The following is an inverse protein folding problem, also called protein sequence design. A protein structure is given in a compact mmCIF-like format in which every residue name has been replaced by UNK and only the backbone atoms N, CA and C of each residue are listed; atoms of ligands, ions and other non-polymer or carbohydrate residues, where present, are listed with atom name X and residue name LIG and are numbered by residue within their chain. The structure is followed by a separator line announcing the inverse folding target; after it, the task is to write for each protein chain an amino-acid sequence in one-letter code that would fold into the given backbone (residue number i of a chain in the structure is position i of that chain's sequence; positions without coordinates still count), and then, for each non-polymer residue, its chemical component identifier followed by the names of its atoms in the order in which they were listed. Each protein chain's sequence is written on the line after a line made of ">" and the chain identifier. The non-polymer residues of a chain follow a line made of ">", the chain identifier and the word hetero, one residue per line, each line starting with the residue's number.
data_IF_035490170227
#
_entry.id   IF_035490170227
#
_cell.length_a   1.000
_cell.length_b   1.000
_cell.length_c   1.000
_cell.angle_alpha   90.00
_cell.angle_beta   90.00
_cell.angle_gamma   90.00
#
_symmetry.space_group_name_H-M   'P 1'
#
loop_
_entity.id
_entity.type
_entity.pdbx_description
1 polymer ?
#
# COMPACT_ATOMS: atom_id res chain seq x y z
N UNK A 1 14.47 11.28 -24.25
CA UNK A 1 14.14 12.85 -24.46
C UNK A 1 13.19 13.33 -23.25
N UNK A 2 14.33 13.81 -22.57
CA UNK A 2 13.93 14.74 -21.64
C UNK A 2 13.17 15.88 -21.48
N UNK A 3 11.44 15.86 -21.08
CA UNK A 3 10.85 17.13 -21.29
C UNK A 3 11.60 18.11 -20.25
N UNK A 4 11.95 19.19 -20.76
CA UNK A 4 12.49 20.11 -20.19
C UNK A 4 11.33 21.09 -19.99
N UNK A 5 10.58 21.22 -18.71
CA UNK A 5 9.95 21.87 -18.20
C UNK A 5 10.51 22.93 -17.54
N UNK A 6 10.46 24.28 -18.83
CA UNK A 6 11.09 25.39 -18.24
C UNK A 6 10.17 26.38 -16.89
N UNK A 7 11.35 26.06 -16.30
CA UNK A 7 11.05 26.73 -14.97
C UNK A 7 10.84 25.20 -13.83
N UNK A 8 12.33 25.14 -12.95
CA UNK A 8 12.44 24.60 -12.01
C UNK A 8 11.57 25.05 -11.05
N UNK A 9 10.28 24.74 -10.79
CA UNK A 9 9.78 25.02 -9.80
C UNK A 9 10.07 23.84 -8.64
N UNK A 10 10.44 23.71 -7.58
CA UNK A 10 11.32 22.78 -6.56
C UNK A 10 9.65 21.73 -6.66
N UNK A 11 9.65 20.61 -7.07
CA UNK A 11 8.81 19.90 -6.90
C UNK A 11 8.60 18.96 -5.76
N UNK A 12 7.98 19.04 -4.30
CA UNK A 12 7.84 18.38 -3.02
C UNK A 12 7.05 17.07 -3.73
N UNK A 13 7.36 16.50 -3.64
CA UNK A 13 6.68 15.00 -3.67
C UNK A 13 5.92 14.39 -2.92
N UNK A 14 5.05 14.35 -2.31
CA UNK A 14 4.36 14.19 -0.81
C UNK A 14 3.21 13.16 -1.32
N UNK A 15 3.25 12.13 -2.12
CA UNK A 15 2.46 11.12 -2.20
C UNK A 15 3.41 9.60 -2.02
N UNK A 16 4.35 9.59 -1.57
CA UNK A 16 4.86 8.12 -1.30
C UNK A 16 4.14 6.95 -1.08
N UNK A 17 2.48 7.18 -0.30
CA UNK A 17 2.01 6.08 0.28
C UNK A 17 1.50 5.94 -1.38
N UNK A 18 1.12 6.86 -2.13
CA UNK A 18 0.73 5.82 -3.56
C UNK A 18 1.99 4.89 -3.99
N UNK A 19 3.28 5.50 -4.40
CA UNK A 19 4.80 5.15 -4.90
C UNK A 19 5.31 5.91 -4.58
N UNK A 20 6.45 5.33 -3.75
CA UNK A 20 7.85 5.95 -3.20
C UNK A 20 8.97 5.90 -4.46
N UNK A 21 9.61 6.96 -4.25
CA UNK A 21 10.84 6.88 -5.46
C UNK A 21 11.36 6.02 -5.36
N UNK A 22 11.98 5.09 -6.31
CA UNK A 22 13.04 3.94 -6.17
C UNK A 22 14.33 4.91 -5.73
N UNK A 23 14.86 4.02 -4.31
CA UNK A 23 16.10 4.57 -3.78
C UNK A 23 17.25 3.93 -4.47
N UNK A 24 18.28 4.57 -4.31
CA UNK A 24 19.27 4.50 -5.07
C UNK A 24 20.34 3.75 -5.38
N UNK A 25 20.17 2.91 -3.71
CA UNK A 25 20.82 1.75 -4.36
C UNK A 25 19.95 0.35 -5.01
N UNK A 26 18.43 0.42 -4.57
CA UNK A 26 17.41 0.24 -5.36
C UNK A 26 17.82 -0.29 -6.65
N UNK A 27 17.94 0.54 -7.21
CA UNK A 27 18.48 1.46 -8.91
C UNK A 27 19.57 0.95 -9.16
N UNK A 28 20.72 0.84 -8.28
CA UNK A 28 21.92 0.32 -8.64
C UNK A 28 21.67 -1.06 -9.08
N UNK A 29 20.85 -1.76 -8.39
CA UNK A 29 21.08 -3.12 -8.08
C UNK A 29 20.10 -3.77 -9.35
N UNK A 30 19.04 -3.15 -9.59
CA UNK A 30 17.89 -3.31 -10.58
C UNK A 30 18.85 -3.17 -11.51
N UNK A 31 19.47 -2.10 -12.47
CA UNK A 31 20.10 -1.86 -13.56
C UNK A 31 21.14 -2.63 -13.54
N UNK A 32 22.05 -3.22 -12.42
CA UNK A 32 23.20 -4.21 -12.96
C UNK A 32 22.79 -5.68 -13.52
N UNK A 33 21.49 -5.97 -12.58
CA UNK A 33 20.83 -7.06 -13.09
C UNK A 33 20.16 -6.97 -14.41
N UNK A 34 19.68 -6.30 -14.58
CA UNK A 34 19.50 -5.64 -16.54
C UNK A 34 20.79 -6.10 -17.20
N UNK A 35 21.94 -5.29 -16.53
CA UNK A 35 22.85 -5.49 -17.33
C UNK A 35 23.50 -6.69 -17.88
N UNK A 36 23.44 -7.43 -16.94
CA UNK A 36 23.95 -9.27 -16.98
C UNK A 36 22.40 -9.65 -17.35
N UNK A 37 21.70 -9.45 -18.00
CA UNK A 37 20.24 -10.23 -17.70
C UNK A 37 19.88 -10.87 -18.74
N UNK A 38 20.71 -12.09 -19.47
CA UNK A 38 20.12 -12.72 -20.26
C UNK A 38 20.40 -14.17 -19.88
N UNK A 39 19.15 -14.82 -19.31
CA UNK A 39 19.02 -15.99 -18.65
C UNK A 39 18.04 -16.16 -18.20
N UNK A 40 17.02 -17.45 -18.38
CA UNK A 40 15.64 -17.96 -17.75
C UNK A 40 16.48 -18.87 -16.31
N UNK A 41 15.85 -18.48 -15.19
CA UNK A 41 16.40 -19.13 -14.18
C UNK A 41 15.99 -20.88 -14.00
N UNK A 42 15.30 -21.10 -14.66
CA UNK A 42 14.85 -22.45 -15.00
C UNK A 42 15.61 -23.16 -15.50
N UNK A 43 16.32 -22.86 -16.67
CA UNK A 43 17.17 -23.02 -17.87
C UNK A 43 18.57 -23.94 -16.99
N UNK A 44 19.38 -25.00 -17.45
CA UNK A 44 20.02 -25.38 -16.56
C UNK A 44 21.69 -25.22 -17.14
N UNK A 45 21.90 -24.18 -18.68
CA UNK A 45 23.29 -23.41 -18.48
C UNK A 45 23.44 -22.08 -17.77
N UNK A 46 25.02 -22.02 -17.85
CA UNK A 46 25.71 -21.03 -16.91
C UNK A 46 24.74 -19.56 -16.85
N UNK A 47 24.14 -19.45 -17.64
CA UNK A 47 23.18 -18.04 -17.91
C UNK A 47 22.40 -18.44 -16.98
N UNK A 48 21.40 -19.05 -17.40
CA UNK A 48 20.04 -19.76 -16.35
C UNK A 48 20.95 -20.00 -15.06
N UNK A 49 21.59 -20.39 -14.32
CA UNK A 49 22.70 -20.25 -12.72
C UNK A 49 22.46 -19.30 -12.89
N UNK A 50 23.15 -18.22 -13.27
CA UNK A 50 22.89 -16.70 -12.55
C UNK A 50 21.96 -16.20 -12.24
N UNK A 51 20.61 -16.45 -12.93
CA UNK A 51 19.39 -15.86 -12.87
C UNK A 51 19.10 -16.00 -11.67
N UNK A 52 19.01 -17.94 -11.78
CA UNK A 52 18.68 -18.76 -10.47
C UNK A 52 19.33 -18.27 -9.34
N UNK A 53 20.57 -17.74 -9.41
CA UNK A 53 22.00 -17.31 -8.05
C UNK A 53 20.90 -15.63 -7.56
N UNK A 54 20.91 -15.09 -8.27
CA UNK A 54 20.34 -14.00 -8.17
C UNK A 54 18.85 -13.53 -7.49
N UNK A 55 18.00 -14.83 -8.09
CA UNK A 55 16.45 -14.73 -7.52
C UNK A 55 16.23 -15.53 -6.28
N UNK A 56 17.47 -16.51 -5.69
CA UNK A 56 17.70 -17.19 -4.48
C UNK A 56 18.36 -16.08 -3.19
N UNK A 57 19.16 -15.36 -4.16
CA UNK A 57 19.70 -13.86 -3.43
C UNK A 57 18.84 -13.01 -2.76
N UNK A 58 17.56 -12.49 -3.85
CA UNK A 58 17.06 -11.36 -3.28
C UNK A 58 15.92 -12.19 -2.00
N UNK A 59 15.40 -13.59 -2.39
CA UNK A 59 14.57 -14.37 -1.74
C UNK A 59 15.44 -14.58 -0.22
N UNK A 60 16.30 -14.81 -0.09
CA UNK A 60 17.08 -15.35 1.02
C UNK A 60 17.38 -13.66 1.79
N UNK A 61 17.49 -12.72 1.29
CA UNK A 61 17.32 -11.20 1.74
C UNK A 61 16.39 -11.13 2.70
N UNK A 62 15.11 -11.18 1.67
CA UNK A 62 14.08 -10.22 2.19
C UNK A 62 13.77 -11.53 3.60
N UNK A 63 13.69 -13.05 3.41
CA UNK A 63 13.54 -13.95 3.88
C UNK A 63 14.63 -14.03 5.81
N UNK A 64 16.02 -13.55 5.08
CA UNK A 64 16.66 -12.93 7.04
C UNK A 64 15.99 -11.71 6.98
N UNK A 65 15.57 -10.67 6.48
CA UNK A 65 15.31 -9.35 7.36
C UNK A 65 13.81 -9.55 8.15
N UNK A 66 12.99 -10.34 7.68
CA UNK A 66 11.96 -10.63 8.42
C UNK A 66 11.90 -12.34 9.30
N UNK A 67 13.12 -12.91 9.22
CA UNK A 67 13.16 -13.69 10.17
C UNK A 67 12.55 -15.10 9.86
N UNK A 68 12.17 -15.60 8.75
CA UNK A 68 11.65 -16.67 7.92
C UNK A 68 12.39 -17.77 7.30
N UNK A 69 11.72 -19.09 6.59
CA UNK A 69 12.60 -19.46 5.86
C UNK A 69 12.77 -19.05 3.94
N UNK A 70 13.71 -19.13 3.57
CA UNK A 70 13.09 -19.15 2.12
C UNK A 70 12.33 -19.26 1.49
N UNK A 71 11.90 -20.76 1.48
CA UNK A 71 10.77 -21.50 1.34
C UNK A 71 9.01 -20.80 1.85
N UNK A 72 9.36 -19.49 2.46
CA UNK A 72 8.06 -18.77 3.15
C UNK A 72 7.98 -17.51 1.92
N UNK A 73 9.03 -17.18 1.33
CA UNK A 73 9.06 -16.14 0.33
C UNK A 73 8.12 -16.21 -1.02
N UNK A 74 7.32 -16.11 -1.28
CA UNK A 74 6.96 -16.51 -2.80
C UNK A 74 6.86 -14.78 -3.85
N UNK A 75 7.52 -14.83 -4.56
CA UNK A 75 7.60 -13.35 -5.38
C UNK A 75 6.32 -13.38 -6.28
N UNK A 76 5.58 -12.10 -6.14
CA UNK A 76 4.39 -12.09 -7.32
C UNK A 76 4.51 -10.59 -7.68
N UNK A 77 4.00 -10.06 -8.45
CA UNK A 77 4.26 -9.06 -9.66
C UNK A 77 3.82 -7.32 -8.64
N UNK A 78 3.47 -7.73 -7.32
CA UNK A 78 3.09 -6.20 -5.98
C UNK A 78 1.89 -6.53 -5.46
N UNK A 79 1.83 -5.93 -4.53
CA UNK A 79 0.34 -5.72 -3.19
C UNK A 79 -0.42 -6.78 -3.57
N UNK A 80 -1.11 -5.99 -4.71
CA UNK A 80 -2.07 -6.79 -5.04
C UNK A 80 -2.45 -8.14 -5.49
N UNK A 81 -1.44 -8.22 -6.32
CA UNK A 81 -1.35 -10.15 -6.64
C UNK A 81 -0.94 -10.62 -5.44
N UNK A 82 0.02 -10.27 -4.25
CA UNK A 82 -0.11 -11.04 -3.10
C UNK A 82 -1.19 -10.98 -2.45
N UNK A 83 -2.32 -10.11 -2.13
CA UNK A 83 -3.21 -9.88 -1.11
C UNK A 83 -4.37 -10.86 -2.02
N UNK A 84 -4.73 -10.68 -3.24
CA UNK A 84 -5.30 -11.75 -3.84
C UNK A 84 -5.10 -13.38 -3.57
N UNK A 85 -3.68 -13.23 -3.58
CA UNK A 85 -3.16 -15.00 -3.60
C UNK A 85 -3.98 -15.19 -1.89
N UNK A 86 -3.25 -14.40 -1.39
CA UNK A 86 -3.22 -14.73 0.11
C UNK A 86 -4.53 -15.12 0.52
N UNK A 87 -5.62 -14.22 0.15
CA UNK A 87 -7.37 -14.51 1.17
C UNK A 87 -7.78 -15.47 -0.07
N UNK A 88 -7.35 -15.29 -1.15
CA UNK A 88 -8.33 -16.47 -2.08
C UNK A 88 -7.73 -17.88 -1.12
N UNK A 89 -6.63 -17.93 -1.90
CA UNK A 89 -5.57 -19.38 -1.52
C UNK A 89 -6.06 -19.58 0.35
N UNK A 90 -5.87 -18.97 1.18
CA UNK A 90 -5.99 -19.41 2.28
C UNK A 90 -7.75 -19.52 2.85
N UNK A 91 -8.33 -19.14 2.71
CA UNK A 91 -10.03 -18.97 2.64
C UNK A 91 -10.43 -20.47 1.64
N UNK A 92 -9.86 -21.20 0.87
CA UNK A 92 -9.93 -22.19 -0.06
C UNK A 92 -9.38 -23.14 0.70
N UNK A 93 -7.99 -22.63 1.09
CA UNK A 93 -7.23 -23.90 2.13
C UNK A 93 -8.12 -24.29 3.94
N UNK A 94 -8.40 -23.49 4.31
CA UNK A 94 -9.23 -23.25 5.30
C UNK A 94 -10.42 -24.17 5.24
N UNK A 95 -11.40 -23.98 4.25
CA UNK A 95 -12.87 -24.84 3.45
C UNK A 95 -12.35 -26.29 3.56
N UNK A 96 -10.75 -26.58 2.43
CA UNK A 96 -10.84 -27.91 1.85
C UNK A 96 -10.48 -28.91 3.49
N UNK A 97 -9.70 -28.25 4.52
CA UNK A 97 -9.62 -28.88 5.64
C UNK A 97 -10.98 -28.78 6.92
N UNK A 98 -11.64 -28.13 6.68
CA UNK A 98 -12.88 -28.01 7.72
C UNK A 98 -14.39 -27.51 6.51
N UNK A 99 -15.04 -28.07 5.63
CA UNK A 99 -16.02 -27.51 5.05
C UNK A 99 -16.45 -26.07 5.55
N UNK A 100 -16.90 -26.00 7.44
CA UNK A 100 -18.08 -25.70 7.65
C UNK A 100 -17.15 -24.13 7.80
N UNK A 101 -15.90 -23.77 7.78
CA UNK A 101 -15.21 -22.67 7.32
C UNK A 101 -15.58 -21.88 5.91
N UNK A 102 -16.43 -21.01 6.41
CA UNK A 102 -17.38 -20.52 5.23
C UNK A 102 -17.58 -18.82 5.17
N UNK A 103 -16.98 -18.37 6.64
CA UNK A 103 -17.09 -16.75 7.02
C UNK A 103 -15.35 -16.33 6.60
N UNK A 104 -15.39 -15.79 5.44
CA UNK A 104 -14.33 -13.70 5.61
C UNK A 104 -14.84 -12.83 6.39
N UNK A 105 -13.78 -12.42 7.45
CA UNK A 105 -14.07 -11.39 8.31
C UNK A 105 -12.69 -10.50 7.86
N UNK A 106 -13.24 -9.18 7.32
CA UNK A 106 -11.86 -8.25 6.99
C UNK A 106 -12.34 -6.88 7.44
N UNK A 107 -11.37 -6.47 7.74
CA UNK A 107 -11.33 -4.66 8.50
C UNK A 107 -11.98 -4.06 7.10
N UNK A 108 -12.98 -3.05 8.02
CA UNK A 108 -13.89 -2.16 7.33
C UNK A 108 -12.56 -1.07 6.09
N UNK A 109 -11.83 -0.66 6.77
CA UNK A 109 -10.82 -0.19 6.03
C UNK A 109 -9.48 -0.78 4.75
N UNK A 110 -10.05 -2.16 4.85
CA UNK A 110 -9.18 -2.91 3.74
C UNK A 110 -9.07 -2.01 2.52
N UNK A 111 -7.99 -2.25 2.08
CA UNK A 111 -7.49 -2.10 0.26
C UNK A 111 -8.33 -2.48 -0.19
N UNK A 112 -9.06 -2.27 -1.66
CA UNK A 112 -9.12 -2.52 -2.44
C UNK A 112 -8.60 -4.24 -3.23
N UNK A 113 -7.67 -4.02 -3.22
CA UNK A 113 -6.70 -5.48 -3.41
C UNK A 113 -7.35 -6.71 -2.30
N UNK A 114 -7.32 -6.32 -1.27
CA UNK A 114 -8.21 -7.61 -0.24
C UNK A 114 -9.58 -7.27 -0.38
N UNK A 115 -10.78 -6.43 -0.14
CA UNK A 115 -11.98 -6.68 -0.31
C UNK A 115 -12.89 -7.29 -1.68
N UNK A 116 -12.00 -6.60 -2.75
CA UNK A 116 -12.20 -7.22 -4.08
C UNK A 116 -12.19 -8.59 -4.49
N UNK A 117 -10.95 -9.23 -3.96
CA UNK A 117 -10.92 -10.90 -4.19
C UNK A 117 -11.83 -11.78 -3.08
N UNK A 118 -11.83 -11.17 -1.58
CA UNK A 118 -12.66 -11.33 -0.71
C UNK A 118 -14.02 -11.47 -1.25
N UNK A 119 -14.66 -10.87 -1.48
CA UNK A 119 -16.09 -10.65 -2.54
C UNK A 119 -16.32 -11.62 -3.89
N UNK A 120 -15.35 -11.47 -4.70
CA UNK A 120 -14.99 -12.77 -5.35
C UNK A 120 -15.57 -13.82 -4.88
N UNK A 121 -14.95 -14.48 -4.03
CA UNK A 121 -14.22 -15.70 -3.05
C UNK A 121 -16.08 -15.97 -2.21
N UNK A 122 -16.25 -14.77 -2.39
CA UNK A 122 -17.56 -14.94 -1.46
C UNK A 122 -19.03 -14.93 -1.71
N UNK A 123 -18.90 -14.63 -3.19
CA UNK A 123 -20.10 -14.54 -4.39
C UNK A 123 -19.75 -15.78 -5.11
N UNK A 124 -18.92 -16.21 -5.69
CA UNK A 124 -19.00 -17.33 -6.35
C UNK A 124 -18.10 -18.50 -5.81
N UNK A 125 -18.10 -18.46 -4.30
CA UNK A 125 -17.66 -20.32 -3.76
C UNK A 125 -18.11 -20.28 -2.63
N UNK A 126 -19.57 -19.56 -1.98
CA UNK A 126 -20.23 -19.51 -1.20
C UNK A 126 -19.53 -19.08 -0.10
N UNK A 127 -18.74 -18.46 0.36
CA UNK A 127 -17.98 -17.86 1.69
C UNK A 127 -19.14 -16.38 2.07
N UNK A 128 -19.45 -16.14 3.38
CA UNK A 128 -19.92 -14.98 4.01
C UNK A 128 -18.52 -13.88 3.84
N UNK A 129 -19.29 -12.70 3.78
CA UNK A 129 -17.80 -11.76 4.04
C UNK A 129 -18.64 -10.87 4.49
N UNK A 130 -18.09 -10.22 5.74
CA UNK A 130 -18.23 -9.89 6.72
C UNK A 130 -17.41 -8.60 7.17
N UNK A 131 -17.41 -7.40 7.51
CA UNK A 131 -16.56 -6.28 8.01
C UNK A 131 -16.38 -5.89 9.02
N UNK A 132 -15.35 -6.28 9.93
CA UNK A 132 -14.84 -5.63 11.08
C UNK A 132 -14.94 -4.01 11.39
N UNK A 133 -15.79 -3.57 12.16
CA UNK A 133 -15.83 -1.88 12.22
C UNK A 133 -14.60 -1.33 12.93
N UNK A 134 -14.35 -0.24 12.54
CA UNK A 134 -13.31 0.41 13.14
C UNK A 134 -13.21 1.63 13.82
N UNK A 135 -12.91 2.41 14.84
CA UNK A 135 -13.17 3.54 15.22
C UNK A 135 -13.01 4.93 15.05
N UNK A 136 -13.05 5.82 15.76
CA UNK A 136 -13.44 7.08 14.41
C UNK A 136 -11.53 7.78 14.42
N UNK A 137 -10.37 6.80 14.92
CA UNK A 137 -9.21 6.86 14.77
C UNK A 137 -9.02 5.97 13.43
N UNK A 138 -9.92 5.36 13.01
CA UNK A 138 -9.30 4.36 12.19
C UNK A 138 -8.75 2.56 12.65
N UNK A 139 -8.65 2.84 14.30
CA UNK A 139 -8.20 1.37 14.89
C UNK A 139 -9.20 0.49 14.36
N UNK A 140 -9.26 -0.73 14.58
CA UNK A 140 -10.15 -2.00 14.62
C UNK A 140 -10.76 -2.06 15.79
N UNK A 141 -11.85 -2.28 15.60
CA UNK A 141 -12.78 -2.82 17.55
C UNK A 141 -12.32 -4.09 17.43
N UNK A 142 -11.46 -4.47 18.58
CA UNK A 142 -11.23 -5.38 18.96
C UNK A 142 -12.25 -6.64 19.75
N UNK A 143 -12.87 -5.98 20.09
CA UNK A 143 -14.30 -6.00 20.89
C UNK A 143 -14.91 -6.81 19.82
N UNK A 144 -15.67 -6.13 18.65
CA UNK A 144 -16.81 -5.91 17.70
C UNK A 144 -15.68 -7.44 17.43
N UNK A 145 -14.58 -8.07 16.94
CA UNK A 145 -14.25 -9.30 16.15
C UNK A 145 -13.90 -9.95 17.81
N UNK A 146 -13.65 -9.99 18.83
CA UNK A 146 -14.18 -11.33 19.15
C UNK A 146 -15.60 -11.50 19.43
N UNK A 147 -16.59 -10.44 19.28
CA UNK A 147 -17.85 -10.75 18.84
C UNK A 147 -18.06 -11.40 17.85
N UNK A 148 -17.63 -11.50 16.97
CA UNK A 148 -17.58 -12.53 15.04
C UNK A 148 -17.21 -13.35 15.40
N UNK A 149 -16.02 -13.89 15.79
CA UNK A 149 -15.65 -15.18 15.68
C UNK A 149 -16.12 -16.41 16.05
N UNK A 150 -16.10 -17.09 15.57
CA UNK A 150 -16.50 -18.50 16.09
C UNK A 150 -15.91 -19.47 14.97
N UNK A 151 -15.96 -20.72 14.89
CA UNK A 151 -15.51 -22.06 14.12
C UNK A 151 -15.51 -22.06 12.91
N UNK A 152 -16.46 -21.35 12.32
CA UNK A 152 -16.76 -21.19 10.93
C UNK A 152 -16.50 -20.07 10.04
N UNK A 153 -15.43 -19.18 11.05
CA UNK A 153 -14.16 -18.10 10.16
C UNK A 153 -13.25 -19.26 9.41
N UNK A 154 -12.96 -18.66 8.62
CA UNK A 154 -12.30 -19.24 7.42
C UNK A 154 -10.68 -18.27 7.80
N UNK A 155 -11.20 -17.15 7.66
CA UNK A 155 -9.87 -16.18 7.66
C UNK A 155 -10.51 -14.91 8.10
N UNK A 156 -9.17 -14.00 8.44
CA UNK A 156 -9.21 -12.83 8.81
C UNK A 156 -8.62 -11.72 8.50
N UNK A 157 -9.14 -11.01 7.75
CA UNK A 157 -7.73 -9.99 6.66
C UNK A 157 -7.60 -8.63 7.56
N UNK A 158 -5.97 -8.04 8.01
CA UNK A 158 -6.26 -6.97 8.13
C UNK A 158 -5.02 -6.13 8.14
N UNK A 159 -5.26 -5.17 7.17
CA UNK A 159 -3.73 -4.03 7.34
C UNK A 159 -3.23 -3.96 8.16
N UNK A 160 -1.95 -4.34 8.36
CA UNK A 160 -0.90 -3.68 9.09
C UNK A 160 -1.10 -1.66 9.19
N UNK A 161 -1.19 -1.03 8.55
CA UNK A 161 -1.02 -0.03 8.69
C UNK A 161 -1.96 0.75 7.62
N UNK A 162 -2.89 2.12 7.67
CA UNK A 162 -4.06 2.19 6.77
C UNK A 162 -3.47 3.43 6.04
N UNK A 163 -3.34 2.98 4.31
CA UNK A 163 -2.51 3.49 3.51
C UNK A 163 -3.44 5.05 3.36
N UNK A 164 -4.49 5.34 3.89
CA UNK A 164 -4.77 6.51 3.75
C UNK A 164 -4.60 7.69 5.16
N UNK A 165 -4.71 7.28 6.23
CA UNK A 165 -4.75 7.71 7.85
C UNK A 165 -3.30 7.46 8.63
N UNK A 166 -3.00 6.50 7.84
CA UNK A 166 -1.67 5.97 8.76
C UNK A 166 -2.29 5.93 10.17
N UNK A 167 -3.58 4.92 10.45
CA UNK A 167 -3.24 4.24 11.47
C UNK A 167 -2.67 2.67 11.64
N UNK A 168 -1.50 2.49 12.73
CA UNK A 168 -1.84 1.45 12.75
C UNK A 168 -2.03 0.41 13.58
N UNK A 169 -2.77 -1.06 12.89
CA UNK A 169 -3.57 -1.78 13.44
C UNK A 169 -2.89 -2.71 14.25
N UNK A 170 -4.12 -3.29 15.62
CA UNK A 170 -3.53 -4.34 16.37
C UNK A 170 -3.23 -5.36 16.39
N UNK A 171 -2.48 -6.03 15.12
CA UNK A 171 -2.39 -7.15 14.48
C UNK A 171 -2.44 -8.14 15.38
N UNK A 172 -1.11 -8.19 16.69
CA UNK A 172 -0.72 -9.26 17.51
C UNK A 172 -2.05 -9.57 18.20
N UNK A 173 -3.17 -8.67 18.57
CA UNK A 173 -4.21 -8.62 19.32
C UNK A 173 -5.65 -9.58 18.11
N UNK A 174 -5.68 -9.24 17.10
CA UNK A 174 -5.65 -9.41 16.07
C UNK A 174 -6.02 -11.20 15.71
N UNK A 175 -4.87 -11.68 15.69
CA UNK A 175 -4.23 -12.65 15.36
C UNK A 175 -4.32 -13.68 17.04
N UNK A 176 -4.01 -13.33 17.88
CA UNK A 176 -4.47 -14.11 19.11
C UNK A 176 -5.66 -14.39 19.27
N UNK A 177 -6.71 -13.71 18.58
CA UNK A 177 -8.57 -13.93 19.03
C UNK A 177 -8.77 -14.49 17.65
N UNK A 178 -8.24 -14.41 16.36
CA UNK A 178 -8.67 -15.53 14.96
C UNK A 178 -7.71 -16.87 15.24
N UNK A 179 -6.27 -17.31 16.19
CA UNK A 179 -6.10 -18.45 16.34
C UNK A 179 -7.07 -19.29 18.19
N UNK A 180 -7.22 -18.53 18.58
CA UNK A 180 -8.07 -19.48 19.39
C UNK A 180 -9.17 -19.82 19.05
N UNK A 181 -9.75 -19.04 17.50
CA UNK A 181 -11.22 -19.41 17.02
C UNK A 181 -10.35 -20.24 15.74
N UNK A 182 -9.47 -20.61 15.75
CA UNK A 182 -8.59 -21.59 14.14
C UNK A 182 -8.69 -20.84 13.19
N UNK A 183 -8.83 -19.81 13.18
CA UNK A 183 -8.91 -18.59 11.53
C UNK A 183 -7.75 -18.51 11.34
N UNK A 184 -7.24 -18.11 9.84
CA UNK A 184 -6.08 -18.15 9.18
C UNK A 184 -5.92 -16.44 9.34
N UNK A 185 -4.78 -15.90 9.44
CA UNK A 185 -4.23 -14.24 9.85
C UNK A 185 -4.04 -13.54 7.98
N UNK A 186 -4.56 -13.18 7.88
CA UNK A 186 -3.58 -12.50 6.36
C UNK A 186 -3.81 -10.68 7.03
N UNK A 187 -2.31 -10.72 6.96
CA UNK A 187 -1.99 -9.19 7.01
C UNK A 187 -1.13 -8.86 5.83
N UNK A 188 -1.92 -7.35 5.25
CA UNK A 188 -1.55 -6.37 4.41
C UNK A 188 -0.46 -5.63 4.77
N UNK A 189 0.61 -5.52 4.79
CA UNK A 189 1.60 -4.98 5.03
C UNK A 189 2.53 -3.91 4.05
N UNK A 190 1.65 -3.81 2.82
CA UNK A 190 2.10 -3.24 1.80
C UNK A 190 2.37 -1.56 1.89
N UNK A 191 1.35 -0.82 2.91
CA UNK A 191 1.66 0.82 3.80
C UNK A 191 2.56 0.47 4.91
N UNK A 192 2.88 -0.97 5.21
CA UNK A 192 3.69 -0.59 6.70
C UNK A 192 5.00 -0.18 6.35
N UNK A 193 5.83 0.67 7.53
CA UNK A 193 7.00 0.53 7.16
C UNK A 193 8.19 -0.74 7.44
N UNK A 194 9.09 -0.91 6.70
CA UNK A 194 9.62 -2.16 6.66
C UNK A 194 10.21 -2.50 7.96
N UNK A 195 10.61 -1.56 8.81
CA UNK A 195 11.41 -2.00 10.27
C UNK A 195 10.00 -2.90 11.50
N UNK A 196 8.89 -2.72 10.52
CA UNK A 196 7.95 -3.46 11.25
C UNK A 196 7.47 -4.96 11.13
N UNK A 197 7.68 -4.86 9.47
CA UNK A 197 7.31 -6.17 9.38
C UNK A 197 7.99 -7.64 9.94
N UNK A 198 9.40 -7.66 10.39
CA UNK A 198 9.52 -8.79 11.35
C UNK A 198 8.64 -9.11 12.37
N UNK A 199 8.32 -8.11 12.86
CA UNK A 199 7.29 -8.24 14.17
C UNK A 199 6.06 -8.79 13.76
N UNK A 200 5.42 -8.54 12.47
CA UNK A 200 4.44 -8.26 12.21
C UNK A 200 3.98 -9.92 11.20
N UNK A 201 4.87 -10.06 10.78
CA UNK A 201 4.94 -12.08 10.28
C UNK A 201 5.02 -12.75 11.24
N UNK A 202 5.74 -12.76 12.55
CA UNK A 202 5.31 -13.63 14.02
C UNK A 202 3.78 -13.79 13.95
N UNK A 203 3.34 -13.06 13.86
CA UNK A 203 1.70 -13.26 13.97
C UNK A 203 0.55 -13.44 13.47
N UNK A 204 0.59 -13.36 11.81
CA UNK A 204 -0.34 -13.78 10.85
C UNK A 204 0.16 -15.24 10.06
N UNK A 205 -0.48 -15.26 9.13
CA UNK A 205 -0.11 -16.82 8.23
C UNK A 205 0.01 -16.27 7.01
N UNK A 206 -0.09 -15.38 6.49
CA UNK A 206 0.14 -14.47 5.35
C UNK A 206 0.60 -13.22 5.71
N UNK A 207 1.66 -12.69 5.41
CA UNK A 207 1.98 -11.39 5.14
C UNK A 207 2.13 -10.58 3.46
N UNK A 208 1.97 -9.56 3.33
CA UNK A 208 1.98 -8.97 2.22
C UNK A 208 2.80 -7.98 1.94
N UNK A 209 3.84 -7.82 0.76
CA UNK A 209 4.41 -6.56 0.15
C UNK A 209 4.75 -5.99 -0.77
N UNK A 210 4.63 -5.23 -1.35
CA UNK A 210 5.53 -4.45 -2.47
C UNK A 210 6.32 -3.30 -2.59
N UNK A 211 7.42 -3.66 -3.08
CA UNK A 211 8.37 -3.26 -3.39
C UNK A 211 8.32 -1.49 -3.92
N UNK A 212 7.47 -1.31 -4.70
CA UNK A 212 7.61 0.07 -4.96
C UNK A 212 6.93 1.56 -3.42
N UNK A 213 6.50 0.66 -2.33
CA UNK A 213 6.17 1.28 -1.41
C UNK A 213 7.38 1.66 -0.57
N UNK A 214 8.45 0.87 -0.49
CA UNK A 214 9.58 1.30 0.36
C UNK A 214 11.02 1.54 -0.93
N UNK A 215 10.88 1.97 -1.55
CA UNK A 215 11.84 2.22 -2.89
C UNK A 215 12.48 1.69 -3.75
N UNK A 216 11.58 0.04 -3.74
CA UNK A 216 11.98 -1.03 -5.03
C UNK A 216 10.99 -0.65 -5.99
N UNK A 217 11.92 -1.25 -7.21
CA UNK A 217 10.73 -1.20 -8.51
C UNK A 217 9.29 -1.53 -8.25
N UNK A 218 8.22 -0.67 -9.75
CA UNK A 218 7.05 -1.01 -9.56
C UNK A 218 7.31 -2.68 -10.24
N UNK A 219 6.07 -3.24 -10.05
CA UNK A 219 6.03 -4.90 -10.45
C UNK A 219 6.46 -5.76 -9.71
N UNK A 220 6.76 -5.89 -8.85
CA UNK A 220 7.40 -6.33 -7.80
C UNK A 220 6.89 -6.39 -6.23
N UNK A 221 6.55 -7.83 -5.59
CA UNK A 221 5.96 -7.44 -4.18
C UNK A 221 6.24 -8.88 -3.98
N UNK A 222 5.57 -9.41 -2.81
CA UNK A 222 6.17 -10.75 -2.19
C UNK A 222 4.51 -10.97 -1.30
N UNK A 223 4.49 -12.51 -1.18
CA UNK A 223 3.86 -13.20 0.06
C UNK A 223 4.51 -13.90 0.54
N UNK A 224 4.56 -13.51 1.96
CA UNK A 224 5.45 -14.83 2.99
C UNK A 224 4.24 -15.04 3.53
N UNK A 225 4.49 -16.44 3.29
CA UNK A 225 3.65 -17.50 4.35
C UNK A 225 4.25 -18.07 5.86
N UNK A 226 4.01 -17.75 6.96
CA UNK A 226 4.00 -18.90 8.20
C UNK A 226 4.27 -19.77 8.21
N UNK A 227 5.32 -20.23 8.69
CA UNK A 227 5.70 -21.72 8.75
C UNK A 227 5.94 -22.02 6.91
N UNK A 228 6.28 -23.61 7.34
CA UNK A 228 6.54 -23.82 5.43
C UNK A 228 5.72 -23.98 4.81
N UNK A 229 5.47 -22.89 3.72
CA UNK A 229 4.98 -23.14 2.55
C UNK A 229 4.27 -24.14 2.12
N UNK A 230 5.11 -25.26 1.90
CA UNK A 230 4.85 -26.46 1.63
C UNK A 230 4.01 -27.27 2.22
N UNK A 231 3.26 -26.53 3.35
CA UNK A 231 2.84 -27.13 4.48
C UNK A 231 1.54 -26.91 4.62
N UNK A 232 1.14 -25.27 4.12
CA UNK A 232 -0.26 -25.02 3.90
C UNK A 232 -1.06 -26.09 3.09
N UNK A 233 -1.33 -27.24 3.56
CA UNK A 233 -2.56 -27.80 2.62
C UNK A 233 -3.49 -27.80 2.10
N UNK A 234 -3.98 -27.69 0.63
CA UNK A 234 -4.59 -26.64 0.05
C UNK A 234 -4.84 -25.25 -0.07
N UNK A 235 -3.94 -24.79 0.06
CA UNK A 235 -3.59 -23.50 -0.28
C UNK A 235 -3.40 -23.79 -2.45
N UNK A 236 -4.30 -23.48 -2.89
CA UNK A 236 -4.97 -23.04 -3.82
C UNK A 236 -4.05 -21.58 -4.99
N UNK A 237 -3.14 -22.30 -5.72
CA UNK A 237 -2.42 -20.82 -6.16
C UNK A 237 -2.88 -20.32 -7.46
N UNK A 238 -3.24 -19.08 -7.59
CA UNK A 238 -4.20 -17.95 -8.72
C UNK A 238 -3.59 -18.66 -10.28
N UNK A 239 -2.72 -18.42 -10.38
CA UNK A 239 -1.27 -19.04 -11.42
C UNK A 239 -0.76 -20.45 -11.17
N UNK A 240 -1.32 -21.59 -11.27
CA UNK A 240 -0.65 -22.80 -11.03
C UNK A 240 1.08 -23.45 -12.01
N UNK A 241 1.56 -23.51 -11.69
CA UNK A 241 3.27 -24.06 -12.06
C UNK A 241 4.01 -24.64 -11.43
N UNK A 242 5.18 -24.77 -12.26
CA UNK A 242 6.51 -24.73 -11.24
C UNK A 242 7.12 -23.77 -10.46
N UNK A 243 7.41 -22.81 -10.53
CA UNK A 243 7.92 -21.69 -10.32
C UNK A 243 7.45 -20.88 -9.01
N UNK A 244 8.14 -20.38 -8.10
CA UNK A 244 7.60 -19.92 -6.37
C UNK A 244 7.09 -21.11 -5.71
N UNK A 245 7.68 -22.54 -5.64
CA UNK A 245 7.08 -23.54 -5.15
C UNK A 245 5.73 -24.38 -5.68
N UNK A 246 5.42 -23.97 -7.13
CA UNK A 246 3.77 -23.94 -7.41
C UNK A 246 2.61 -23.20 -7.38
N UNK A 247 3.03 -22.52 -6.17
CA UNK A 247 2.46 -20.93 -6.19
C UNK A 247 2.13 -20.06 -6.92
N UNK A 248 2.83 -19.79 -8.12
CA UNK A 248 2.67 -18.17 -8.69
C UNK A 248 3.68 -19.16 -10.03
N UNK A 249 2.99 -19.21 -10.74
CA UNK A 249 4.18 -19.39 -12.29
C UNK A 249 3.92 -18.38 -12.89
N UNK A 250 5.29 -18.46 -13.82
CA UNK A 250 5.75 -17.70 -15.17
C UNK A 250 7.47 -17.51 -14.25
N UNK A 251 7.84 -17.05 -15.85
CA UNK A 251 9.46 -16.38 -15.62
C UNK A 251 9.62 -15.23 -14.53
N UNK A 252 10.41 -15.38 -13.51
CA UNK A 252 10.88 -14.41 -12.52
C UNK A 252 11.30 -13.13 -12.93
N UNK A 253 10.91 -11.41 -12.59
CA UNK A 253 11.36 -10.86 -12.89
C UNK A 253 12.67 -10.47 -11.66
N UNK A 254 13.90 -11.16 -11.91
CA UNK A 254 14.99 -11.33 -11.16
C UNK A 254 15.72 -9.79 -11.12
N UNK A 255 15.75 -8.64 -12.38
CA UNK A 255 16.52 -7.85 -11.92
C UNK A 255 15.32 -6.85 -11.14
N UNK A 256 14.67 -6.79 -10.94
CA UNK A 256 13.37 -5.92 -10.22
C UNK A 256 13.18 -6.53 -8.89
N UNK A 257 13.55 -7.67 -8.72
CA UNK A 257 13.46 -8.80 -7.42
C UNK A 257 14.86 -8.24 -6.57
N UNK A 258 15.81 -8.41 -7.06
CA UNK A 258 17.21 -7.74 -6.72
C UNK A 258 16.96 -6.48 -6.33
N UNK A 259 16.22 -5.40 -7.20
CA UNK A 259 16.35 -4.12 -6.71
C UNK A 259 15.15 -4.07 -5.35
N UNK A 260 13.87 -4.78 -5.29
CA UNK A 260 13.50 -4.74 -4.22
C UNK A 260 14.00 -5.46 -3.10
N UNK A 261 14.50 -6.32 -3.23
CA UNK A 261 15.59 -6.80 -2.10
C UNK A 261 16.81 -6.08 -1.45
N UNK A 262 17.14 -5.05 -2.19
CA UNK A 262 18.30 -4.08 -1.96
C UNK A 262 17.50 -2.82 -0.96
N UNK A 263 16.60 -2.25 -1.67
CA UNK A 263 15.35 -1.36 -1.20
C UNK A 263 14.76 -2.06 0.50
N UNK A 264 14.69 -3.08 0.51
CA UNK A 264 14.23 -3.92 1.81
C UNK A 264 15.13 -4.38 2.95
N UNK A 265 16.35 -4.10 2.28
CA UNK A 265 17.69 -4.25 3.13
C UNK A 265 18.13 -2.95 3.70
N UNK A 266 17.95 -1.57 2.78
CA UNK A 266 17.97 -0.29 2.99
C UNK A 266 17.02 -0.02 4.12
N UNK A 267 15.70 -0.30 4.00
CA UNK A 267 14.71 -0.33 4.68
C UNK A 267 15.23 0.15 6.36
N UNK A 268 15.16 -1.56 6.39
CA UNK A 268 15.36 -2.51 7.32
C UNK A 268 17.02 -2.21 8.16
N UNK A 269 17.38 -1.69 7.66
CA UNK A 269 18.91 -1.25 8.31
C UNK A 269 18.63 0.15 8.57
N UNK A 270 18.11 0.77 8.19
CA UNK A 270 18.14 2.42 8.11
C UNK A 270 17.04 2.40 9.69
N UNK A 271 16.35 1.32 10.07
CA UNK A 271 15.65 1.49 11.15
C UNK A 271 14.19 2.44 11.43
N UNK A 272 13.74 2.58 12.22
CA UNK A 272 13.61 4.30 12.32
C UNK A 272 13.56 5.14 13.58
N UNK A 273 14.47 6.21 12.89
CA UNK A 273 14.45 7.19 13.00
C UNK A 273 13.92 8.23 14.41
N UNK A 274 15.12 8.22 15.48
CA UNK A 274 14.75 8.90 16.77
C UNK A 274 14.21 10.69 16.60
N UNK A 275 13.21 10.41 16.94
CA UNK A 275 12.44 12.07 17.43
C UNK A 275 11.33 12.05 16.34
N UNK A 276 10.74 13.48 15.88
CA UNK A 276 9.89 13.82 14.81
C UNK A 276 9.77 13.24 13.58
N UNK A 277 8.77 12.65 13.56
CA UNK A 277 8.54 11.73 12.56
C UNK A 277 8.83 12.44 11.17
N UNK A 278 8.49 12.04 9.76
CA UNK A 278 7.99 12.69 9.02
C UNK A 278 6.44 13.22 9.17
N UNK A 279 5.44 12.20 9.63
CA UNK A 279 4.05 12.43 9.74
C UNK A 279 3.85 13.90 10.54
N UNK A 280 4.85 13.28 11.51
CA UNK A 280 4.36 14.52 12.35
C UNK A 280 5.28 15.97 11.95
N UNK A 281 5.85 16.31 11.49
CA UNK A 281 6.14 17.37 10.86
C UNK A 281 5.34 18.06 9.73
N UNK A 282 5.13 17.01 8.96
CA UNK A 282 3.71 17.43 8.28
C UNK A 282 2.41 18.10 8.92
N UNK A 283 2.21 16.69 9.94
CA UNK A 283 1.11 17.75 10.25
C UNK A 283 1.57 19.18 11.20
N UNK A 284 2.44 19.63 12.10
CA UNK A 284 2.72 20.80 12.75
C UNK A 284 3.37 21.40 11.69
N UNK A 285 3.66 21.42 10.46
CA UNK A 285 3.68 22.39 9.43
C UNK A 285 2.39 23.21 8.68
N UNK A 286 1.85 22.00 8.38
CA UNK A 286 0.11 22.12 8.05
C UNK A 286 -0.61 22.71 9.04
N UNK A 287 -0.42 22.61 10.07
CA UNK A 287 -1.59 23.11 11.59
C UNK A 287 -1.10 24.44 11.90
N UNK A 288 0.66 24.63 11.61
CA UNK A 288 1.09 26.28 11.67
C UNK A 288 0.49 27.07 10.93
N UNK A 289 0.20 26.75 9.73
CA UNK A 289 0.15 27.98 8.12
C UNK A 289 -1.73 27.77 8.00
N UNK A 290 -2.38 26.43 8.64
CA UNK A 290 -3.94 26.78 7.84
C UNK A 290 -4.47 27.09 9.04
N UNK A 291 -4.26 26.84 10.62
CA UNK A 291 -4.41 27.13 11.95
C UNK A 291 -6.21 26.14 12.20
N UNK A 292 -6.90 26.59 12.28
CA UNK A 292 -8.67 26.20 12.35
C UNK A 292 -9.11 26.23 10.93
N UNK A 293 -8.54 26.08 9.94
CA UNK A 293 -9.10 25.92 8.37
C UNK A 293 -9.06 24.20 8.19
N UNK A 294 -7.90 23.13 8.92
CA UNK A 294 -8.08 22.14 9.24
C UNK A 294 -8.50 21.16 10.29
N UNK A 295 -8.29 19.90 9.80
CA UNK A 295 -8.27 18.77 10.63
C UNK A 295 -7.37 17.84 10.23
N UNK A 296 -6.93 17.43 11.57
CA UNK A 296 -5.88 16.27 11.29
C UNK A 296 -6.50 15.12 11.23
N UNK A 297 -6.65 13.75 11.11
CA UNK A 297 -7.49 12.60 11.04
C UNK A 297 -6.57 11.20 11.35
N UNK A 298 -6.42 10.25 12.07
CA UNK A 298 -6.14 9.07 12.21
C UNK A 298 -5.69 9.20 14.04
N UNK A 299 -4.85 8.59 13.97
CA UNK A 299 -4.16 8.23 15.54
C UNK A 299 -3.90 9.68 16.23
N UNK A 300 -4.21 9.82 17.65
CA UNK A 300 -3.33 10.55 18.52
C UNK A 300 -1.77 10.26 19.12
N UNK A 301 -2.29 9.13 19.55
CA UNK A 301 -1.15 8.32 19.76
C UNK A 301 -0.19 8.02 19.07
N UNK A 302 1.35 8.09 19.52
CA UNK A 302 2.44 8.38 18.22
C UNK A 302 2.76 5.99 17.97
N UNK A 303 2.29 5.47 18.95
CA UNK A 303 2.60 4.04 18.60
C UNK A 303 1.40 3.30 17.74
N UNK A 304 0.54 4.37 17.45
CA UNK A 304 -0.70 4.02 17.07
C UNK A 304 -0.81 4.52 14.89
N UNK A 305 0.17 5.55 15.20
CA UNK A 305 0.65 6.44 14.01
C UNK A 305 1.89 5.64 13.04
N UNK A 306 1.17 5.70 11.87
CA UNK A 306 2.58 5.77 10.47
C UNK A 306 3.21 7.25 10.79
N UNK A 307 4.85 6.86 10.43
CA UNK A 307 5.74 7.40 10.69
C UNK A 307 5.54 8.14 9.55
N UNK A 308 4.44 8.13 8.36
CA UNK A 308 5.11 8.61 7.01
C UNK A 308 3.88 9.24 6.42
N UNK A 309 2.94 8.73 7.07
CA UNK A 309 1.07 9.29 6.26
C UNK A 309 0.52 10.16 7.21
N UNK A 310 -0.20 11.68 7.04
CA UNK A 310 -0.81 12.63 7.21
C UNK A 310 -2.17 12.64 6.34
N UNK A 311 -3.12 12.31 7.26
CA UNK A 311 -4.41 12.82 6.43
C UNK A 311 -5.06 14.43 7.50
N UNK A 312 -5.82 14.91 6.29
CA UNK A 312 -5.80 16.43 6.47
C UNK A 312 -7.29 15.97 5.92
N UNK A 313 -8.57 17.15 6.53
CA UNK A 313 -9.72 17.63 6.35
C UNK A 313 -9.70 19.32 5.96
N UNK A 314 -10.20 19.72 4.76
CA UNK A 314 -10.04 21.32 5.01
C UNK A 314 -11.52 21.51 4.41
N UNK A 315 -12.37 21.80 6.20
CA UNK A 315 -13.97 21.56 5.73
C UNK A 315 -14.00 22.45 4.87
N UNK A 316 -13.96 23.46 4.28
CA UNK A 316 -14.44 24.66 4.16
C UNK A 316 -13.96 25.14 2.28
N UNK A 317 -13.30 23.61 1.66
CA UNK A 317 -12.80 24.17 0.86
C UNK A 317 -12.85 22.48 0.08
N UNK A 318 -13.18 22.25 -1.50
CA UNK A 318 -13.04 21.18 -2.27
C UNK A 318 -11.65 20.57 -1.67
N UNK A 319 -11.37 19.21 -1.66
CA UNK A 319 -10.27 18.34 -1.76
C UNK A 319 -9.52 18.29 -3.11
N UNK A 320 -10.59 18.05 -4.09
CA UNK A 320 -10.02 18.09 -5.32
C UNK A 320 -9.15 19.70 -5.98
N UNK A 321 -9.83 20.87 -5.52
CA UNK A 321 -9.87 21.94 -5.46
C UNK A 321 -8.40 22.24 -4.81
N UNK A 322 -8.38 21.98 -3.66
CA UNK A 322 -7.14 22.18 -2.71
C UNK A 322 -5.67 21.46 -3.44
N UNK A 323 -6.18 20.49 -3.91
CA UNK A 323 -5.07 19.79 -4.74
C UNK A 323 -4.52 19.99 -5.95
N UNK A 324 -5.33 20.53 -6.63
CA UNK A 324 -4.55 21.69 -8.24
C UNK A 324 -4.22 22.99 -7.46
N UNK A 325 -4.29 23.31 -6.63
CA UNK A 325 -3.89 24.56 -5.88
C UNK A 325 -2.18 24.46 -5.04
N UNK A 326 -2.38 23.32 -4.52
CA UNK A 326 -0.96 22.55 -3.76
C UNK A 326 -0.47 22.48 -5.14
N UNK A 327 -0.97 21.64 -6.14
CA UNK A 327 0.12 21.33 -7.12
C UNK A 327 0.80 22.57 -8.63
N UNK A 328 -0.09 23.62 -8.19
CA UNK A 328 0.45 24.85 -8.82
C UNK A 328 1.46 25.16 -8.41
N UNK A 329 1.83 25.12 -6.69
CA UNK A 329 2.63 25.46 -5.89
C UNK A 329 3.96 24.20 -5.97
N UNK A 330 3.73 23.60 -6.81
CA UNK A 330 4.84 22.86 -6.71
C UNK A 330 4.90 21.32 -5.37
N UNK A 331 4.12 21.34 -4.67
CA UNK A 331 3.50 20.06 -4.14
C UNK A 331 2.44 19.01 -4.54
N UNK A 332 3.00 17.98 -4.82
CA UNK A 332 2.24 17.01 -5.50
C UNK A 332 1.59 15.90 -4.14
N UNK A 333 0.42 15.67 -3.65
CA UNK A 333 -0.09 14.98 -2.81
C UNK A 333 -1.23 14.52 -3.01
N UNK A 334 -2.23 13.72 -2.41
CA UNK A 334 -3.48 12.76 -3.02
C UNK A 334 -4.97 13.26 -2.14
N UNK A 335 -5.48 12.72 -2.50
CA UNK A 335 -6.98 12.44 -1.90
C UNK A 335 -7.14 11.50 -1.09
N UNK A 336 -6.43 10.70 -0.59
CA UNK A 336 -6.64 9.62 -0.04
C UNK A 336 -6.97 8.23 -0.66
N UNK A 337 -8.38 8.80 -1.44
CA UNK A 337 -8.82 7.55 -2.29
C UNK A 337 -8.21 7.59 -3.80
N UNK A 338 -7.00 7.67 -4.04
CA UNK A 338 -6.37 7.83 -4.97
C UNK A 338 -6.46 6.74 -6.09
N UNK A 339 -7.49 5.44 -5.45
CA UNK A 339 -7.09 4.00 -6.30
C UNK A 339 -8.67 4.37 -7.59
N UNK A 340 -8.89 5.20 -7.18
CA UNK A 340 -10.48 5.94 -8.29
C UNK A 340 -10.34 7.33 -8.56
N UNK A 341 -9.26 6.97 -9.56
CA UNK A 341 -9.02 8.87 -10.37
C UNK A 341 -9.97 9.25 -11.25
N UNK A 342 -11.12 9.65 -11.02
CA UNK A 342 -12.69 10.15 -11.64
C UNK A 342 -13.57 9.38 -11.02
N UNK A 343 -13.69 9.11 -9.34
CA UNK A 343 -14.39 8.48 -9.00
C UNK A 343 -14.85 9.59 -7.89
N UNK A 344 -16.27 10.11 -8.33
CA UNK A 344 -17.12 11.05 -6.72
C UNK A 344 -17.59 10.43 -5.88
N UNK A 345 -16.98 9.19 -5.82
CA UNK A 345 -17.45 8.85 -4.75
C UNK A 345 -16.68 9.03 -3.17
N UNK A 346 -17.02 9.51 -1.98
CA UNK A 346 -16.45 9.51 -0.86
C UNK A 346 -15.43 8.34 -0.60
N UNK A 347 -14.15 8.66 0.19
CA UNK A 347 -13.28 7.42 0.81
C UNK A 347 -14.16 6.79 1.46
N UNK A 348 -14.04 4.91 1.54
CA UNK A 348 -14.63 4.12 2.40
C UNK A 348 -13.86 3.82 3.87
N UNK A 349 -12.82 4.38 3.63
CA UNK A 349 -12.11 4.54 4.91
C UNK A 349 -12.49 5.39 5.61
N UNK A 350 -12.75 6.88 5.29
CA UNK A 350 -13.19 8.05 6.04
C UNK A 350 -14.75 7.74 6.10
N UNK A 351 -15.18 6.74 5.69
CA UNK A 351 -17.17 6.51 5.94
C UNK A 351 -16.95 5.08 6.85
N UNK A 352 -15.95 4.57 6.89
CA UNK A 352 -16.23 3.66 8.01
C UNK A 352 -15.39 4.31 9.24
N UNK A 353 -14.53 5.26 9.27
CA UNK A 353 -14.77 5.77 10.39
C UNK A 353 -15.78 6.94 10.88
N UNK A 354 -16.96 6.75 10.69
CA UNK A 354 -18.05 7.73 10.87
C UNK A 354 -17.72 8.92 10.30
N UNK A 355 -16.67 9.82 9.17
CA UNK A 355 -16.92 10.95 8.52
C UNK A 355 -17.83 10.86 7.19
N UNK A 356 -18.90 11.89 7.63
CA UNK A 356 -19.21 12.11 6.35
C UNK A 356 -18.99 12.29 5.29
N UNK A 357 -19.64 11.96 4.15
CA UNK A 357 -19.32 11.89 3.06
C UNK A 357 -18.82 13.07 2.30
N UNK A 358 -19.90 14.47 2.37
CA UNK A 358 -19.11 15.91 2.55
C UNK A 358 -18.29 16.26 3.04
N UNK A 359 -17.88 15.92 4.04
CA UNK A 359 -16.25 16.11 4.45
C UNK A 359 -15.16 15.06 4.33
N UNK A 360 -15.44 13.98 4.07
CA UNK A 360 -14.72 12.97 3.41
C UNK A 360 -13.52 13.03 2.10
N UNK A 361 -14.41 14.14 1.02
CA UNK A 361 -14.42 14.62 -0.20
C UNK A 361 -13.64 16.21 0.11
N UNK A 362 -13.33 16.78 1.28
CA UNK A 362 -12.20 17.25 1.68
C UNK A 362 -11.10 17.25 2.09
N UNK A 363 -10.54 16.18 1.78
CA UNK A 363 -9.42 15.26 2.02
C UNK A 363 -8.46 15.61 1.46
N UNK A 364 -7.12 15.21 2.12
CA UNK A 364 -6.18 16.18 1.90
C UNK A 364 -4.82 14.90 2.09
N UNK A 365 -4.36 13.84 1.34
CA UNK A 365 -3.54 12.91 2.19
C UNK A 365 -2.00 13.63 1.75
N UNK A 366 -0.85 13.68 2.76
CA UNK A 366 0.42 14.04 2.24
C UNK A 366 1.36 12.89 2.74
N UNK A 367 2.07 12.39 2.60
CA UNK A 367 2.79 11.23 2.62
C UNK A 367 4.23 11.60 2.16
N UNK A 368 5.12 11.42 3.39
CA UNK A 368 6.71 10.99 2.97
C UNK A 368 7.93 9.79 3.73
N UNK A 369 8.55 8.99 3.11
CA UNK A 369 9.03 8.38 4.47
C UNK A 369 11.00 8.90 4.02
N UNK A 370 10.95 10.60 4.50
CA UNK A 370 12.39 10.69 5.21
C UNK A 370 11.54 12.51 5.83
N UNK A 371 12.57 13.03 6.80
CA UNK A 371 12.09 14.43 7.15
C UNK A 371 12.51 15.24 6.20
N UNK A 372 11.22 16.21 6.23
CA UNK A 372 11.44 17.72 5.09
C UNK A 372 12.70 18.42 5.39
N UNK A 373 13.44 18.94 4.70
CA UNK A 373 14.25 20.12 5.10
C UNK A 373 13.92 21.54 5.40
N UNK A 374 14.35 22.10 6.05
CA UNK A 374 13.77 23.85 6.31
C UNK A 374 13.18 24.54 5.65
N UNK A 375 14.20 24.33 4.12
CA UNK A 375 13.53 24.99 2.74
C UNK A 375 12.55 24.27 2.05
N UNK A 376 12.09 23.07 2.29
CA UNK A 376 10.73 22.22 2.35
C UNK A 376 9.74 22.55 3.22
N UNK A 377 9.88 22.88 4.75
CA UNK A 377 9.04 22.62 5.26
C UNK A 377 8.42 24.48 5.14
N UNK A 378 9.62 25.54 4.57
CA UNK A 378 8.95 26.94 4.70
C UNK A 378 8.01 26.58 2.90
N UNK A 379 8.47 26.05 2.18
CA UNK A 379 7.56 25.82 0.76
C UNK A 379 6.57 24.67 1.13
N UNK A 380 6.12 23.98 2.05
CA UNK A 380 4.60 23.54 2.23
C UNK A 380 4.00 24.50 2.99
N UNK A 381 4.29 24.71 4.09
CA UNK A 381 3.71 26.11 4.87
C UNK A 381 2.89 27.46 3.74
N UNK A 382 3.95 27.72 2.82
CA UNK A 382 3.71 29.00 2.60
C UNK A 382 2.83 28.28 1.16
N UNK A 383 2.54 27.13 0.50
CA UNK A 383 1.89 26.28 -0.42
C UNK A 383 0.36 26.44 0.26
N UNK A 384 -0.09 25.97 1.71
CA UNK A 384 -0.70 25.31 2.27
C UNK A 384 -1.77 27.44 2.30
N UNK A 385 -0.74 27.65 2.95
CA UNK A 385 -1.23 29.45 3.17
C UNK A 385 -2.24 29.94 2.20
N UNK A 386 -1.30 29.63 1.07
CA UNK A 386 -1.30 30.37 -0.32
C UNK A 386 -2.28 29.82 -0.94
N UNK A 387 -2.49 28.46 -1.23
CA UNK A 387 -3.61 27.55 -1.80
C UNK A 387 -5.19 27.50 -0.78
N UNK A 388 -5.11 28.14 0.50
CA UNK A 388 -6.48 28.12 1.26
C UNK A 388 -6.96 29.56 1.04
N UNK A 389 -5.97 30.72 0.70
CA UNK A 389 -6.44 32.03 0.34
C UNK A 389 -6.67 32.05 -1.29
N UNK A 390 -6.53 31.07 -1.75
CA UNK A 390 -7.00 31.61 -3.23
C UNK A 390 -8.21 30.77 -3.75
N UNK A 391 -8.60 29.79 -2.40
CA UNK A 391 -9.76 29.49 -2.21
C UNK A 391 -10.65 29.65 -1.72
N UNK A 392 -10.86 30.72 -0.70
CA UNK A 392 -11.36 31.40 0.52
C UNK A 392 -12.40 32.05 -0.14
N UNK A 393 -13.74 32.01 0.46
CA UNK A 393 -15.29 32.48 -0.22
C UNK A 393 -14.96 33.88 -0.78
N UNK A 394 -14.95 34.47 -1.99
CA UNK A 394 -15.11 35.66 -2.37
C UNK A 394 -14.09 35.80 -3.12
N UNK A 395 -12.91 34.90 -3.30
CA UNK A 395 -11.99 35.38 -4.53
C UNK A 395 -12.63 34.15 -5.73
N UNK A 396 -12.95 35.12 -7.04
CA UNK A 396 -13.43 34.99 -8.21
C UNK A 396 -12.19 33.93 -8.80
N UNK A 397 -12.44 32.76 -9.10
CA UNK A 397 -11.66 31.92 -9.80
C UNK A 397 -11.66 32.03 -10.87
N UNK A 398 -10.34 32.35 -11.88
CA UNK A 398 -10.31 32.92 -13.16
C UNK A 398 -11.13 32.14 -13.91
N UNK A 399 -11.58 32.20 -15.23
CA UNK A 399 -12.78 31.10 -15.63
C UNK A 399 -11.73 31.15 -16.93
N UNK A 400 -10.70 30.49 -16.84
CA UNK A 400 -10.16 30.10 -17.88
C UNK A 400 -9.68 28.57 -17.77
N UNK A 401 -10.10 27.59 -18.15
CA UNK A 401 -10.27 26.21 -18.32
C UNK A 401 -10.88 26.13 -19.26
N UNK A 402 -10.98 26.36 -20.47
CA UNK A 402 -12.03 25.75 -21.57
C UNK A 402 -11.55 24.43 -22.00
N UNK A 403 -11.77 23.61 -22.33
CA UNK A 403 -11.85 22.26 -22.68
C UNK A 403 -11.19 22.06 -23.67
N UNK A 404 -10.00 21.89 -24.10
CA UNK A 404 -9.81 21.64 -25.66
C UNK A 404 -10.34 20.54 -26.06
N UNK A 405 -11.41 20.94 -27.04
CA UNK A 405 -11.82 19.93 -27.69
C UNK A 405 -11.24 18.98 -28.91
N UNK A 406 -11.08 17.53 -28.04
CA UNK A 406 -10.46 16.66 -29.54
C UNK A 406 -10.81 17.39 -30.94
N UNK A 407 -9.54 17.51 -31.50
CA UNK A 407 -9.40 17.39 -32.78
C UNK A 407 -10.12 16.43 -33.86
N UNK A 408 -11.05 15.61 -34.52
CA UNK A 408 -11.59 15.03 -35.21
C UNK A 408 -10.30 14.38 -36.15
N UNK A 409 -9.72 13.16 -35.81
CA UNK A 409 -8.65 12.24 -36.53
C UNK A 409 -9.72 12.09 -38.18
N UNK A 410 -9.00 12.68 -39.03
CA UNK A 410 -8.87 12.58 -40.28
C UNK A 410 -8.62 11.20 -40.62
N UNK A 411 -10.14 10.06 -41.21
CA UNK A 411 -9.47 8.60 -41.63
C UNK A 411 -8.90 8.58 -42.95
N UNK A 412 -7.97 7.45 -42.47
CA UNK A 412 -6.72 7.24 -43.59
C UNK A 412 -7.48 6.51 -44.53
N UNK A 413 -6.81 7.13 -45.80
CA UNK A 413 -7.05 6.20 -46.88
C UNK A 413 -6.87 4.24 -47.12
N UNK A 414 -8.14 4.17 -47.21
CA UNK A 414 -7.50 2.34 -47.28
C UNK A 414 -6.94 2.03 -48.82
N UNK A 415 -6.08 0.81 -48.05
CA UNK A 415 -5.06 0.18 -49.26
C UNK A 415 -5.79 -0.10 -50.30
N UNK A 416 -5.66 -0.30 -51.64
CA UNK A 416 -6.23 -0.93 -52.55
C UNK A 416 -4.90 -2.45 -52.82
#
# INVERSE_FOLDING_TARGET
>A
MLLTLNRMVLVLYLDEAASAPQSAESLRHHVAWLQQGIGNPASVHAAGASMRSGLNSARSLIAQGLNVADSSVVFTSGGTESNAMAVTGLARAARDAQPERTRILVSAIEHSSVLTPARDVAQREGFSLEEIPVDSRGLLDVDALASMLDERVALVAVMAVNNEVGSVQPIEAVARLARDAGAAVVCDAVAAPVPLMPGLVAHCDALTLAGHKFGGPTGTGALVLAGNVVKVRGFVPMLPGSQEHGLRAGTPNVPGLMGMAAAFSEKLTAGTAAGETPAEQLKRVVLAHAGDEVVVLGPDTPQDCSPSIAMFLFPHVNGEAMLIELEHRGLVCSSGSACHAGSTEPSHVLTAMGIAAAQARTSVRMSIGRRLSQEEEATLGTAVAEALAALAPGTAVPATLTPRTPTARTPAPSPR
#
